data_IF_257234509815
#
_entry.id   IF_257234509815
#
_cell.length_a   1.000
_cell.length_b   1.000
_cell.length_c   1.000
_cell.angle_alpha   90.00
_cell.angle_beta   90.00
_cell.angle_gamma   90.00
#
_symmetry.space_group_name_H-M   'P 1'
#
loop_
_entity.id
_entity.type
_entity.pdbx_description
1 polymer ?
#
# COMPACT_ATOMS: atom_id res chain seq x y z
N UNK A 1 -9.43 6.64 9.60
CA UNK A 1 -8.30 6.16 9.85
C UNK A 1 -7.61 5.55 8.25
N UNK A 2 -8.02 5.05 7.64
CA UNK A 2 -7.99 4.99 6.53
C UNK A 2 -8.59 5.34 5.22
N UNK A 3 -7.71 5.45 4.33
CA UNK A 3 -8.49 5.35 2.81
C UNK A 3 -8.16 4.23 2.01
N UNK A 4 -9.25 3.58 1.23
CA UNK A 4 -8.56 2.13 0.52
C UNK A 4 -9.24 2.54 -0.96
N UNK A 5 -8.65 2.16 -1.89
CA UNK A 5 -8.82 2.35 -3.48
C UNK A 5 -8.71 0.83 -4.46
N UNK A 6 -10.28 0.13 -4.52
CA UNK A 6 -9.57 -0.77 -5.67
C UNK A 6 -9.74 -0.26 -7.26
N UNK A 7 -10.04 -1.42 -8.09
CA UNK A 7 -10.00 -0.74 -9.42
C UNK A 7 -10.98 -0.16 -9.60
N UNK A 8 -12.02 0.23 -9.33
CA UNK A 8 -13.56 1.34 -9.74
C UNK A 8 -14.26 1.45 -8.47
N UNK A 9 -13.90 0.83 -6.99
CA UNK A 9 -14.78 1.53 -6.02
C UNK A 9 -13.62 1.97 -4.50
N UNK A 10 -14.09 2.49 -3.94
CA UNK A 10 -13.42 2.97 -2.70
C UNK A 10 -13.79 3.10 -1.55
N UNK A 11 -13.19 3.00 -0.63
CA UNK A 11 -13.76 2.73 0.72
C UNK A 11 -13.01 3.93 1.85
N UNK A 12 -13.68 3.85 2.90
CA UNK A 12 -12.51 4.55 4.01
C UNK A 12 -13.60 4.12 5.34
N UNK A 13 -12.06 3.64 6.42
CA UNK A 13 -11.91 3.21 7.35
C UNK A 13 -12.18 4.56 8.32
N UNK A 14 -13.40 5.07 9.29
CA UNK A 14 -12.83 5.73 10.05
C UNK A 14 -12.44 4.82 11.61
N UNK A 15 -12.10 6.04 12.45
CA UNK A 15 -11.77 5.61 13.72
C UNK A 15 -12.74 5.11 15.34
N UNK A 16 -13.88 5.43 14.51
CA UNK A 16 -14.92 4.35 15.33
C UNK A 16 -14.72 3.23 14.90
N UNK A 17 -14.12 2.48 13.79
CA UNK A 17 -14.01 1.19 13.38
C UNK A 17 -15.41 0.96 12.18
N UNK A 18 -16.15 1.80 11.98
CA UNK A 18 -17.48 2.16 10.78
C UNK A 18 -16.74 2.28 9.21
N UNK A 19 -16.83 1.15 8.31
CA UNK A 19 -16.01 1.20 7.03
C UNK A 19 -17.53 1.46 6.42
N UNK A 20 -17.01 2.61 5.44
CA UNK A 20 -17.69 3.11 4.52
C UNK A 20 -17.33 3.00 2.89
N UNK A 21 -18.33 2.55 2.06
CA UNK A 21 -17.82 2.30 0.78
C UNK A 21 -18.50 3.05 -0.12
N UNK A 22 -18.05 2.75 -1.70
CA UNK A 22 -18.90 3.89 -2.96
C UNK A 22 -18.32 3.65 -3.90
N UNK A 23 -18.43 4.24 -5.23
CA UNK A 23 -18.12 4.00 -6.20
C UNK A 23 -18.86 3.00 -7.37
N UNK A 24 -18.16 2.16 -7.92
CA UNK A 24 -18.75 1.28 -8.83
C UNK A 24 -19.10 -0.17 -8.43
N UNK A 25 -20.20 -0.88 -8.70
CA UNK A 25 -21.14 -2.18 -7.68
C UNK A 25 -21.26 -3.30 -8.65
N UNK A 26 -21.22 -3.10 -9.51
CA UNK A 26 -21.81 -4.38 -10.56
C UNK A 26 -21.62 -5.42 -10.40
N UNK A 27 -20.45 -6.00 -9.38
CA UNK A 27 -19.95 -7.07 -8.96
C UNK A 27 -20.15 -6.90 -6.91
N UNK A 28 -21.41 -6.35 -6.42
CA UNK A 28 -21.59 -6.22 -5.02
C UNK A 28 -20.55 -5.83 -4.73
N UNK A 29 -19.20 -5.03 -5.15
CA UNK A 29 -18.06 -4.88 -4.48
C UNK A 29 -18.25 -3.84 -3.34
N UNK A 30 -19.56 -3.23 -2.68
CA UNK A 30 -19.52 -2.26 -2.11
C UNK A 30 -20.62 -2.83 -0.62
N UNK A 31 -21.11 -4.25 -0.82
CA UNK A 31 -21.24 -5.23 0.69
C UNK A 31 -22.55 -4.19 0.95
N UNK A 32 -23.85 -4.03 0.33
CA UNK A 32 -24.96 -2.87 0.67
C UNK A 32 -26.17 -3.86 0.47
N UNK A 33 -26.15 -4.82 -0.57
CA UNK A 33 -27.31 -5.72 -0.86
C UNK A 33 -28.14 -4.93 -1.35
N UNK A 34 -27.86 -4.35 -2.77
CA UNK A 34 -28.70 -3.29 -3.45
C UNK A 34 -28.09 -3.45 -5.26
N UNK A 35 -29.56 -3.46 -6.19
CA UNK A 35 -29.01 -3.30 -7.91
C UNK A 35 -28.32 -2.45 -7.93
N UNK A 36 -28.23 -0.95 -7.12
CA UNK A 36 -27.49 0.04 -7.44
C UNK A 36 -26.09 -0.05 -8.24
N UNK A 37 -25.95 0.04 -9.52
CA UNK A 37 -24.72 -0.21 -10.05
C UNK A 37 -23.73 0.44 -9.86
N UNK A 38 -23.60 1.61 -9.14
CA UNK A 38 -22.78 2.79 -8.92
C UNK A 38 -23.47 3.73 -7.68
N UNK A 39 -22.77 3.88 -6.33
CA UNK A 39 -23.40 4.71 -5.34
C UNK A 39 -22.58 5.71 -5.19
N UNK A 40 -22.82 7.06 -5.45
CA UNK A 40 -21.66 8.31 -5.65
C UNK A 40 -21.25 8.63 -4.61
N UNK A 41 -21.44 8.43 -3.52
CA UNK A 41 -20.94 8.65 -1.90
C UNK A 41 -20.85 7.78 -0.87
N UNK A 42 -19.80 7.95 -0.15
CA UNK A 42 -19.70 6.86 1.02
C UNK A 42 -21.09 6.33 1.94
N UNK A 43 -21.22 5.23 1.73
CA UNK A 43 -22.42 4.56 2.32
C UNK A 43 -21.80 3.80 3.08
N UNK A 44 -22.11 3.73 4.38
CA UNK A 44 -21.74 2.24 5.82
C UNK A 44 -22.60 1.31 5.34
N UNK A 45 -21.55 0.70 5.44
CA UNK A 45 -21.65 -1.35 5.20
C UNK A 45 -22.10 -1.71 6.24
N UNK A 46 -23.79 -1.93 6.53
CA UNK A 46 -24.41 -2.39 7.34
C UNK A 46 -24.33 -3.20 7.92
N UNK A 47 -24.05 -4.36 7.32
CA UNK A 47 -23.99 -5.81 7.65
C UNK A 47 -22.48 -5.97 8.35
N UNK A 48 -21.61 -5.23 8.48
CA UNK A 48 -20.89 -5.13 9.99
C UNK A 48 -21.04 -4.19 10.87
N UNK A 49 -20.35 -4.79 12.33
CA UNK A 49 -20.35 -4.09 13.13
C UNK A 49 -19.69 -2.48 13.03
N UNK A 50 -20.63 -1.25 13.10
CA UNK A 50 -19.75 0.14 12.91
C UNK A 50 -18.98 0.69 13.40
N UNK A 51 -18.38 -0.50 15.10
CA UNK A 51 -17.22 -0.16 15.87
C UNK A 51 -16.15 -1.19 15.99
N UNK A 52 -16.37 -2.22 14.97
CA UNK A 52 -15.18 -3.12 15.01
C UNK A 52 -14.01 -3.24 13.97
N UNK A 53 -14.19 -2.32 12.95
CA UNK A 53 -13.34 -3.19 11.58
C UNK A 53 -12.48 -2.45 11.82
N UNK A 54 -11.43 -3.38 11.78
CA UNK A 54 -10.07 -3.27 12.44
C UNK A 54 -9.10 -2.59 11.12
N UNK A 55 -9.08 -3.26 9.84
CA UNK A 55 -8.81 -2.98 8.66
C UNK A 55 -9.05 -3.66 7.77
N UNK A 56 -9.35 -3.41 6.21
CA UNK A 56 -9.81 -3.21 5.19
C UNK A 56 -8.85 -3.24 4.26
N UNK A 57 -9.07 -3.83 2.99
CA UNK A 57 -8.50 -4.10 1.11
C UNK A 57 -9.30 -4.24 0.50
N UNK A 58 -9.33 -3.84 -0.77
CA UNK A 58 -10.26 -3.50 -1.74
C UNK A 58 -9.20 -4.09 -2.69
N UNK A 59 -10.09 -5.00 -3.74
CA UNK A 59 -9.22 -6.37 -4.87
C UNK A 59 -9.38 -5.44 -6.03
N UNK A 60 -9.57 -5.62 -7.18
CA UNK A 60 -10.11 -6.01 -8.08
C UNK A 60 -11.65 -5.86 -8.37
N UNK A 61 -12.28 -6.93 -7.82
CA UNK A 61 -13.41 -6.66 -7.72
C UNK A 61 -14.15 -7.58 -6.79
N UNK A 62 -13.89 -7.62 -5.21
CA UNK A 62 -13.80 -7.81 -4.29
C UNK A 62 -13.45 -7.19 -3.04
N UNK A 63 -13.62 -7.19 -1.77
CA UNK A 63 -13.13 -6.63 -0.34
C UNK A 63 -12.97 -7.58 0.87
N UNK A 64 -12.01 -7.66 1.41
CA UNK A 64 -11.79 -8.27 2.72
C UNK A 64 -11.68 -7.07 3.90
N UNK A 65 -12.54 -7.22 4.84
CA UNK A 65 -12.25 -6.90 5.92
C UNK A 65 -12.03 -7.82 7.06
N UNK A 66 -11.14 -7.15 8.34
CA UNK A 66 -10.99 -7.73 9.69
C UNK A 66 -11.29 -6.90 10.54
N UNK A 67 -12.13 -7.70 11.44
CA UNK A 67 -12.47 -6.85 12.78
C UNK A 67 -11.28 -6.84 14.07
N UNK A 68 -11.52 -6.31 14.88
CA UNK A 68 -10.97 -6.04 16.19
C UNK A 68 -10.44 -7.38 17.18
N UNK A 69 -11.81 -8.63 17.08
CA UNK A 69 -11.73 -9.77 17.02
C UNK A 69 -11.23 -10.80 16.38
N UNK A 70 -10.19 -10.31 14.97
CA UNK A 70 -9.40 -10.81 13.98
C UNK A 70 -10.15 -11.76 13.25
N UNK A 71 -11.75 -11.91 12.92
CA UNK A 71 -12.24 -12.68 12.27
C UNK A 71 -12.03 -11.46 10.95
N UNK A 72 -11.94 -12.79 9.71
CA UNK A 72 -12.16 -11.75 8.23
C UNK A 72 -13.46 -12.10 8.06
N UNK A 73 -13.92 -11.12 7.37
CA UNK A 73 -15.11 -10.98 6.01
C UNK A 73 -14.84 -10.50 4.62
N UNK A 74 -15.62 -11.10 3.60
CA UNK A 74 -14.93 -11.05 2.44
C UNK A 74 -16.42 -10.62 1.78
N UNK A 75 -16.23 -9.88 0.96
CA UNK A 75 -17.60 -9.73 -0.16
C UNK A 75 -17.53 -9.30 -1.93
N UNK A 76 -18.30 -9.15 -2.83
CA UNK A 76 -18.37 -8.84 -3.46
C UNK A 76 -17.84 -9.66 -4.79
N UNK A 77 -17.19 -10.04 -6.12
CA UNK A 77 -16.83 -11.40 -7.03
C UNK A 77 -16.45 -12.43 -6.06
N UNK A 78 -16.64 -13.49 -6.72
CA UNK A 78 -16.04 -15.00 -5.93
C UNK A 78 -15.45 -16.18 -6.94
N UNK A 79 -15.94 -15.65 -8.50
CA UNK A 79 -15.63 -16.60 -9.81
C UNK A 79 -14.22 -17.51 -9.55
N UNK A 80 -13.36 -16.92 -8.67
CA UNK A 80 -12.03 -17.42 -8.65
C UNK A 80 -11.68 -18.23 -7.13
N UNK A 81 -12.93 -17.54 -6.50
CA UNK A 81 -12.88 -18.06 -5.14
C UNK A 81 -12.12 -16.87 -4.13
N UNK A 82 -12.05 -16.38 -4.70
CA UNK A 82 -10.86 -14.36 -3.84
C UNK A 82 -11.68 -14.00 -2.73
N UNK A 83 -13.37 -14.15 -2.77
CA UNK A 83 -14.06 -14.33 -1.42
C UNK A 83 -13.39 -15.44 -0.28
N UNK A 84 -12.68 -16.37 -0.73
CA UNK A 84 -12.71 -17.19 0.03
C UNK A 84 -13.71 -18.40 0.91
N UNK A 85 -15.19 -18.15 0.57
CA UNK A 85 -16.05 -18.36 1.04
C UNK A 85 -16.90 -19.56 -0.14
N UNK A 86 -16.56 -20.91 -0.05
CA UNK A 86 -17.27 -21.78 -0.65
C UNK A 86 -18.63 -21.53 -0.79
N UNK A 87 -19.28 -20.97 -2.32
CA UNK A 87 -20.45 -21.14 -2.36
C UNK A 87 -21.16 -21.95 -3.58
N UNK A 88 -20.25 -23.49 -3.60
CA UNK A 88 -20.75 -24.41 -4.49
C UNK A 88 -19.77 -24.08 -5.81
N UNK A 89 -19.55 -25.37 -6.53
CA UNK A 89 -18.71 -25.81 -7.63
C UNK A 89 -19.86 -25.52 -8.87
N UNK A 90 -19.71 -24.18 -9.56
CA UNK A 90 -20.38 -24.47 -10.82
C UNK A 90 -20.06 -26.04 -11.79
N UNK A 91 -21.26 -26.60 -11.94
CA UNK A 91 -21.18 -28.06 -12.55
C UNK A 91 -22.37 -28.47 -12.20
N UNK A 92 -23.12 -28.42 -11.23
CA UNK A 92 -24.19 -29.18 -10.45
C UNK A 92 -25.72 -28.85 -10.33
N UNK A 93 -26.10 -27.98 -11.64
CA UNK A 93 -27.37 -26.81 -11.79
C UNK A 93 -27.45 -25.73 -10.42
N UNK A 94 -26.54 -25.70 -9.53
CA UNK A 94 -26.96 -24.75 -8.37
C UNK A 94 -26.35 -23.82 -8.98
N UNK A 95 -27.20 -22.68 -8.53
CA UNK A 95 -26.55 -21.47 -9.02
C UNK A 95 -26.00 -20.90 -8.21
N UNK A 96 -24.90 -21.02 -8.51
CA UNK A 96 -23.45 -20.51 -7.56
C UNK A 96 -23.60 -19.18 -7.83
N UNK A 97 -23.78 -18.14 -6.92
CA UNK A 97 -23.87 -16.63 -6.45
C UNK A 97 -21.98 -16.60 -6.89
N UNK A 98 -22.38 -16.00 -8.06
CA UNK A 98 -20.14 -15.67 -8.04
C UNK A 98 -20.21 -14.66 -7.53
N UNK A 99 -20.67 -13.88 -6.81
CA UNK A 99 -20.41 -12.67 -6.13
C UNK A 99 -21.34 -12.38 -5.11
N UNK A 100 -20.88 -11.97 -3.83
CA UNK A 100 -21.62 -12.03 -2.49
C UNK A 100 -22.00 -10.34 -2.50
N UNK A 101 -23.18 -10.19 -1.93
CA UNK A 101 -23.79 -8.68 -2.35
C UNK A 101 -23.61 -8.30 -0.57
N UNK A 102 -23.13 -9.27 0.08
CA UNK A 102 -22.74 -8.84 1.65
C UNK A 102 -21.96 -8.97 2.20
N UNK A 103 -21.11 -8.37 3.03
CA UNK A 103 -19.87 -9.29 4.07
C UNK A 103 -20.66 -10.37 4.87
N UNK A 104 -19.76 -11.64 4.20
CA UNK A 104 -19.42 -13.27 4.58
C UNK A 104 -18.54 -13.66 5.36
N UNK A 105 -18.56 -14.31 6.87
CA UNK A 105 -17.25 -14.63 7.56
C UNK A 105 -16.66 -15.50 6.59
N UNK A 106 -15.21 -15.18 6.68
CA UNK A 106 -14.37 -16.38 5.72
C UNK A 106 -13.54 -17.43 7.00
N UNK A 107 -14.36 -18.63 6.70
CA UNK A 107 -13.60 -19.80 7.00
C UNK A 107 -12.58 -20.11 6.92
N UNK A 108 -11.90 -20.09 8.04
CA UNK A 108 -10.08 -20.49 7.63
C UNK A 108 -10.08 -22.12 8.64
N UNK A 109 -9.23 -22.43 7.69
CA UNK A 109 -8.95 -23.96 8.62
C UNK A 109 -8.14 -24.58 9.95
N UNK A 110 -8.92 -24.41 10.50
CA UNK A 110 -8.44 -24.75 12.32
C UNK A 110 -7.19 -25.98 12.39
N UNK A 111 -5.77 -24.87 12.55
CA UNK A 111 -4.95 -26.49 12.74
C UNK A 111 -5.07 -27.12 14.54
N UNK A 112 -4.97 -28.13 13.85
CA UNK A 112 -5.78 -28.81 15.69
C UNK A 112 -6.84 -29.19 15.80
N UNK A 113 -8.17 -28.78 15.58
CA UNK A 113 -9.55 -29.13 16.46
C UNK A 113 -9.32 -27.81 17.28
N UNK A 114 -8.93 -26.94 17.19
CA UNK A 114 -8.86 -25.78 18.13
C UNK A 114 -10.03 -25.09 17.48
N UNK A 115 -11.04 -24.34 17.52
CA UNK A 115 -11.79 -23.55 17.03
C UNK A 115 -11.29 -22.64 16.50
N UNK A 116 -11.74 -23.12 15.09
CA UNK A 116 -11.79 -21.87 13.98
C UNK A 116 -11.66 -20.42 14.12
N UNK A 117 -12.06 -19.77 15.34
CA UNK A 117 -12.53 -18.79 15.78
C UNK A 117 -11.12 -18.06 16.66
N UNK A 118 -10.32 -18.66 16.39
CA UNK A 118 -8.73 -18.36 17.28
C UNK A 118 -7.55 -17.86 16.08
N UNK A 119 -8.06 -17.72 15.11
CA UNK A 119 -6.60 -17.12 14.14
C UNK A 119 -6.90 -15.35 14.43
N UNK A 120 -5.99 -14.84 15.05
CA UNK A 120 -6.36 -13.20 14.96
C UNK A 120 -5.62 -12.72 14.00
N UNK A 121 -6.69 -12.87 12.95
CA UNK A 121 -6.07 -11.58 11.36
C UNK A 121 -5.91 -10.47 11.88
N UNK A 122 -4.59 -10.06 11.41
CA UNK A 122 -4.36 -8.53 11.94
C UNK A 122 -3.80 -7.69 10.59
N UNK A 123 -3.93 -7.98 9.23
CA UNK A 123 -3.79 -7.90 8.36
C UNK A 123 -4.53 -8.50 7.02
N UNK A 124 -4.89 -7.51 5.90
CA UNK A 124 -5.89 -8.11 4.75
C UNK A 124 -4.82 -7.73 3.77
N UNK A 125 -5.00 -8.01 2.36
CA UNK A 125 -4.31 -7.39 1.41
C UNK A 125 -5.53 -8.28 0.36
N UNK A 126 -6.07 -7.42 -0.61
CA UNK A 126 -6.59 -8.02 -2.03
C UNK A 126 -5.75 -7.49 -2.79
N UNK A 127 -5.58 -8.33 -4.11
CA UNK A 127 -5.14 -8.29 -5.10
C UNK A 127 -6.11 -8.22 -7.02
N UNK A 128 -6.41 -8.50 -7.85
CA UNK A 128 -6.83 -8.97 -8.77
C UNK A 128 -8.01 -9.75 -8.67
N UNK A 129 -7.41 -11.28 -8.35
CA UNK A 129 -8.29 -12.23 -8.11
C UNK A 129 -7.61 -13.01 -6.67
N UNK A 130 -7.41 -12.43 -5.99
CA UNK A 130 -6.27 -13.01 -4.95
C UNK A 130 -6.66 -12.56 -3.65
N UNK A 131 -6.65 -12.75 -2.83
CA UNK A 131 -6.78 -12.35 -1.01
C UNK A 131 -5.43 -13.15 -0.51
N UNK A 132 -5.26 -12.77 0.21
CA UNK A 132 -3.93 -12.58 1.52
C UNK A 132 -4.45 -12.00 2.88
N UNK A 133 -4.25 -12.86 3.89
CA UNK A 133 -4.61 -12.31 5.44
C UNK A 133 -3.47 -12.58 6.37
N UNK A 134 -2.83 -11.93 7.14
CA UNK A 134 -1.58 -11.99 8.22
C UNK A 134 -2.25 -12.23 9.73
N UNK A 135 -2.04 -13.26 10.17
CA UNK A 135 -1.95 -13.50 11.46
C UNK A 135 -1.21 -13.09 12.32
N UNK A 136 -1.66 -11.88 13.29
CA UNK A 136 -0.52 -11.19 14.41
C UNK A 136 0.46 -11.48 14.88
N UNK A 137 0.52 -12.54 15.61
CA UNK A 137 0.93 -13.08 16.91
C UNK A 137 2.50 -13.69 15.90
N UNK A 138 1.88 -14.61 14.94
CA UNK A 138 2.88 -15.66 13.96
C UNK A 138 3.64 -14.56 12.73
N UNK A 139 3.19 -13.86 12.37
CA UNK A 139 3.13 -13.11 10.74
C UNK A 139 3.31 -14.70 9.67
N UNK A 140 2.38 -15.67 10.09
CA UNK A 140 1.96 -16.50 8.79
C UNK A 140 0.86 -15.78 8.04
N UNK A 141 1.26 -16.16 6.89
CA UNK A 141 0.51 -15.63 5.92
C UNK A 141 -0.37 -16.65 5.17
N UNK A 142 -1.85 -16.56 4.95
CA UNK A 142 -3.09 -17.21 4.23
C UNK A 142 -2.91 -16.59 2.94
N UNK A 143 -3.20 -17.33 1.79
CA UNK A 143 -3.46 -16.88 0.36
C UNK A 143 -4.86 -17.71 0.08
N UNK A 144 -6.14 -17.34 -0.73
CA UNK A 144 -6.65 -18.00 -1.90
C UNK A 144 -6.81 -17.20 -2.77
N UNK A 145 -7.46 -17.20 -4.21
CA UNK A 145 -7.64 -16.76 -4.91
C UNK A 145 -7.14 -17.34 -6.17
N UNK A 146 -7.18 -16.83 -6.92
CA UNK A 146 -5.78 -16.97 -8.04
C UNK A 146 -4.68 -16.37 -7.74
N UNK A 147 -3.91 -16.70 -7.49
CA UNK A 147 -2.24 -16.24 -7.18
C UNK A 147 -1.21 -16.21 -8.69
N UNK A 148 -1.42 -17.03 -9.52
CA UNK A 148 -1.02 -17.10 -10.76
C UNK A 148 -2.03 -16.81 -11.94
N UNK A 149 -1.28 -16.61 -13.01
CA UNK A 149 -2.09 -16.66 -14.50
C UNK A 149 -2.23 -17.77 -14.84
N UNK A 150 -3.58 -18.62 -15.12
CA UNK A 150 -3.89 -19.65 -16.00
C UNK A 150 -3.51 -21.22 -15.71
N UNK A 151 -2.81 -21.70 -14.87
CA UNK A 151 -2.00 -22.88 -14.83
C UNK A 151 -2.55 -23.65 -13.81
N UNK A 152 -2.96 -23.42 -12.64
CA UNK A 152 -3.35 -23.66 -11.41
C UNK A 152 -5.01 -23.35 -10.93
N UNK A 153 -5.37 -24.46 -10.71
CA UNK A 153 -7.01 -24.23 -10.26
C UNK A 153 -7.06 -23.31 -8.98
N UNK A 154 -7.47 -22.01 -8.81
CA UNK A 154 -7.87 -21.48 -7.52
C UNK A 154 -8.02 -22.21 -6.42
N UNK A 155 -7.37 -21.38 -5.00
CA UNK A 155 -7.83 -22.13 -3.96
C UNK A 155 -8.90 -21.08 -3.55
N UNK A 156 -9.89 -22.09 -3.22
CA UNK A 156 -11.51 -21.00 -3.03
C UNK A 156 -11.59 -20.84 -1.03
N UNK A 157 -10.67 -21.29 -0.68
CA UNK A 157 -10.44 -21.18 0.65
C UNK A 157 -9.24 -20.72 1.35
N UNK A 158 -8.91 -20.28 2.72
CA UNK A 158 -7.57 -19.63 2.58
C UNK A 158 -6.61 -21.02 3.20
N UNK A 159 -5.84 -20.53 2.50
CA UNK A 159 -4.86 -21.67 2.30
C UNK A 159 -3.44 -21.21 3.22
N UNK A 160 -2.34 -21.65 3.37
CA UNK A 160 -1.32 -21.00 4.53
C UNK A 160 -0.07 -21.69 3.51
N UNK A 161 0.52 -19.99 3.60
CA UNK A 161 1.51 -19.36 2.63
C UNK A 161 3.05 -20.48 3.06
N UNK A 162 3.30 -21.59 2.90
CA UNK A 162 4.89 -22.17 3.57
C UNK A 162 6.01 -21.48 3.28
N UNK A 163 7.25 -21.75 3.94
CA UNK A 163 8.23 -20.78 3.66
C UNK A 163 8.09 -19.60 4.37
N UNK A 164 6.91 -18.99 5.12
CA UNK A 164 7.10 -17.37 5.36
C UNK A 164 6.15 -17.59 6.77
N UNK A 165 6.70 -16.54 7.61
CA UNK A 165 6.25 -16.01 8.62
C UNK A 165 7.17 -14.89 9.18
N UNK A 166 6.47 -14.09 10.31
CA UNK A 166 7.11 -12.90 11.05
C UNK A 166 6.76 -11.82 9.93
N UNK A 167 5.72 -12.01 8.93
CA UNK A 167 5.60 -10.94 7.92
C UNK A 167 4.91 -9.79 8.75
N UNK A 168 5.32 -8.38 8.99
CA UNK A 168 4.92 -7.38 9.39
C UNK A 168 4.19 -6.19 7.99
N UNK A 169 4.51 -6.52 7.36
CA UNK A 169 3.33 -5.88 6.20
C UNK A 169 3.09 -7.11 4.50
N UNK A 170 1.74 -6.68 4.16
CA UNK A 170 1.39 -6.94 2.90
C UNK A 170 0.93 -6.53 1.79
N UNK A 171 1.24 -6.56 0.65
CA UNK A 171 0.87 -5.93 -0.41
C UNK A 171 0.74 -7.03 -1.30
N UNK A 172 -0.65 -6.67 -1.88
CA UNK A 172 -0.84 -7.18 -2.90
C UNK A 172 -1.17 -6.49 -4.40
N UNK A 173 -0.87 -7.32 -5.36
CA UNK A 173 -0.56 -6.84 -7.50
C UNK A 173 -2.19 -7.22 -7.77
N UNK A 174 -1.89 -7.35 -8.75
CA UNK A 174 -3.51 -8.09 -9.66
C UNK A 174 -2.65 -9.50 -9.53
N UNK A 175 -1.56 -10.34 -9.39
CA UNK A 175 -1.44 -11.63 -9.72
C UNK A 175 -0.15 -11.67 -9.02
N UNK A 176 0.28 -10.86 -8.64
CA UNK A 176 1.67 -11.02 -7.33
C UNK A 176 1.27 -10.28 -5.50
N UNK A 177 1.83 -10.75 -5.02
CA UNK A 177 2.42 -10.25 -3.68
C UNK A 177 3.69 -9.82 -3.22
N UNK A 178 3.55 -9.41 -2.09
CA UNK A 178 5.13 -8.67 -1.67
C UNK A 178 5.11 -8.56 -0.12
N UNK A 179 5.89 -9.26 0.54
CA UNK A 179 5.75 -9.42 1.97
C UNK A 179 6.86 -9.02 2.74
N UNK A 180 6.75 -8.30 3.71
CA UNK A 180 8.06 -7.80 4.44
C UNK A 180 8.13 -8.03 5.53
N UNK A 181 9.32 -8.95 6.08
CA UNK A 181 9.73 -8.92 7.63
C UNK A 181 10.60 -7.93 8.35
N UNK A 182 9.86 -8.21 9.84
CA UNK A 182 10.23 -7.89 11.12
C UNK A 182 11.84 -7.17 10.37
N UNK A 183 12.69 -8.04 9.93
CA UNK A 183 14.03 -7.95 10.01
C UNK A 183 14.41 -6.64 8.42
N UNK A 184 13.43 -6.32 7.94
CA UNK A 184 13.55 -5.51 6.51
C UNK A 184 13.92 -6.02 5.18
N UNK A 185 13.68 -7.83 5.36
CA UNK A 185 13.48 -8.68 4.13
C UNK A 185 12.10 -8.51 3.80
N UNK A 186 12.38 -8.48 2.22
CA UNK A 186 11.08 -8.23 1.38
C UNK A 186 11.27 -9.58 0.54
N UNK A 187 10.13 -10.21 0.62
CA UNK A 187 9.53 -11.56 -0.35
C UNK A 187 8.59 -11.31 -1.30
N UNK A 188 8.85 -12.04 -2.53
CA UNK A 188 8.26 -11.74 -3.73
C UNK A 188 7.36 -13.15 -4.14
N UNK A 189 6.42 -13.69 -4.53
CA UNK A 189 5.33 -14.53 -5.07
C UNK A 189 4.40 -14.39 -6.03
N UNK A 190 3.94 -15.11 -6.89
CA UNK A 190 3.24 -14.63 -8.13
C UNK A 190 3.68 -14.80 -9.33
N UNK A 191 2.78 -13.93 -10.14
CA UNK A 191 2.88 -14.01 -11.63
C UNK A 191 4.53 -13.19 -11.88
N UNK A 192 5.39 -12.92 -12.86
CA UNK A 192 6.68 -12.23 -12.44
C UNK A 192 7.26 -12.05 -14.10
N UNK A 193 6.09 -11.84 -15.08
CA UNK A 193 6.58 -12.38 -16.69
C UNK A 193 6.72 -10.67 -16.97
N UNK A 194 6.58 -9.78 -16.40
CA UNK A 194 7.30 -8.34 -16.08
C UNK A 194 8.57 -7.66 -15.54
N UNK A 195 8.07 -8.89 -14.44
CA UNK A 195 9.50 -8.62 -13.48
C UNK A 195 8.90 -8.16 -12.19
N UNK A 196 7.70 -7.97 -11.79
CA UNK A 196 7.10 -7.29 -10.53
C UNK A 196 7.53 -8.26 -9.64
N UNK A 197 8.47 -9.71 -9.40
CA UNK A 197 8.79 -9.98 -8.35
C UNK A 197 10.04 -9.27 -7.81
N UNK A 198 10.58 -8.62 -9.16
CA UNK A 198 11.99 -8.44 -8.46
C UNK A 198 13.36 -8.71 -8.43
N UNK A 199 13.35 -10.36 -8.96
CA UNK A 199 14.08 -11.14 -8.96
C UNK A 199 15.01 -11.71 -9.76
N UNK A 200 15.35 -10.40 -10.78
CA UNK A 200 16.08 -10.69 -12.03
C UNK A 200 15.86 -11.75 -13.18
N UNK A 201 14.96 -11.83 -13.05
CA UNK A 201 14.43 -12.78 -14.48
C UNK A 201 12.45 -12.40 -14.39
N UNK A 202 12.38 -12.99 -15.46
CA UNK A 202 10.84 -12.85 -15.80
C UNK A 202 10.38 -14.57 -15.19
N UNK A 203 9.03 -14.73 -15.15
CA UNK A 203 8.86 -15.91 -14.64
C UNK A 203 7.96 -16.23 -13.37
N UNK A 204 7.19 -16.77 -12.96
CA UNK A 204 6.41 -16.78 -11.99
C UNK A 204 6.75 -17.87 -10.76
N UNK A 205 6.77 -17.38 -9.38
CA UNK A 205 7.48 -18.12 -8.58
C UNK A 205 5.87 -18.55 -7.82
N UNK A 206 5.88 -19.47 -7.44
CA UNK A 206 4.80 -20.28 -6.40
C UNK A 206 4.93 -20.18 -4.95
N UNK A 207 5.92 -19.63 -4.56
CA UNK A 207 6.69 -19.54 -3.26
C UNK A 207 7.33 -18.14 -2.98
N UNK A 208 6.80 -17.83 -1.73
CA UNK A 208 7.80 -16.62 -1.05
C UNK A 208 9.37 -16.73 -1.56
N UNK A 209 10.08 -16.03 -2.18
CA UNK A 209 11.17 -16.21 -3.02
C UNK A 209 11.79 -14.54 -2.21
N UNK A 210 12.79 -14.46 -1.57
CA UNK A 210 12.93 -13.01 -1.29
C UNK A 210 13.97 -12.37 -2.30
N UNK A 211 13.75 -10.87 -2.59
CA UNK A 211 14.37 -10.06 -3.36
C UNK A 211 15.38 -9.92 -2.77
N UNK A 212 16.51 -10.30 -3.08
CA UNK A 212 17.65 -10.59 -2.88
C UNK A 212 18.86 -8.54 -2.96
N UNK A 213 18.33 -8.10 -3.70
CA UNK A 213 18.69 -6.69 -4.19
C UNK A 213 18.04 -5.78 -2.95
N UNK A 214 17.34 -6.09 -2.44
CA UNK A 214 16.88 -5.11 -1.21
C UNK A 214 17.37 -5.67 0.32
N UNK A 215 17.97 -6.77 0.64
CA UNK A 215 18.11 -7.24 1.47
C UNK A 215 19.17 -5.87 2.79
N UNK A 216 19.72 -5.29 1.98
CA UNK A 216 20.79 -4.04 2.91
C UNK A 216 19.91 -2.54 2.68
N UNK A 217 18.68 -2.69 2.38
CA UNK A 217 18.23 -1.49 2.02
C UNK A 217 17.33 -0.79 3.26
N UNK A 218 17.50 -1.41 4.26
CA UNK A 218 16.76 -1.09 4.97
C UNK A 218 15.15 -0.40 4.87
N UNK A 219 14.31 -1.41 4.30
CA UNK A 219 13.14 -1.14 3.81
C UNK A 219 12.50 -1.53 4.67
N UNK A 220 10.85 -0.15 4.97
CA UNK A 220 10.12 -0.22 5.88
C UNK A 220 8.99 -0.20 5.61
N UNK A 221 8.58 -0.28 4.19
CA UNK A 221 7.37 -0.64 3.62
C UNK A 221 7.36 -1.13 2.20
N UNK A 222 6.40 -1.77 1.63
CA UNK A 222 6.07 -2.46 0.38
C UNK A 222 4.64 -2.55 -0.37
N UNK A 223 4.78 -2.10 -1.85
CA UNK A 223 3.65 -1.64 -2.25
C UNK A 223 3.53 -2.47 -3.16
N UNK A 224 2.11 -2.56 -4.11
CA UNK A 224 2.05 -3.82 -5.37
C UNK A 224 0.61 -3.11 -5.93
N UNK A 225 1.04 -2.78 -7.09
CA UNK A 225 0.18 -2.30 -8.45
C UNK A 225 -0.28 -3.11 -8.88
N UNK A 226 -0.98 -3.32 -10.27
CA UNK A 226 -1.53 -3.81 -11.33
C UNK A 226 -0.17 -4.76 -11.32
N UNK A 227 0.85 -4.31 -12.18
CA UNK A 227 2.11 -5.80 -12.57
C UNK A 227 3.36 -4.60 -11.91
N UNK A 228 3.28 -4.19 -11.16
CA UNK A 228 4.70 -3.15 -10.83
C UNK A 228 4.40 -3.21 -8.95
N UNK A 229 6.09 -2.95 -8.59
CA UNK A 229 6.18 -3.28 -7.08
C UNK A 229 6.99 -1.82 -6.85
N UNK A 230 6.91 -1.41 -5.40
CA UNK A 230 7.79 -0.57 -5.14
C UNK A 230 8.29 -1.08 -3.20
N UNK A 231 9.33 -0.42 -2.98
CA UNK A 231 9.64 -0.50 -1.58
C UNK A 231 9.93 1.19 -1.01
N UNK A 232 9.92 1.17 -0.04
CA UNK A 232 10.40 2.20 0.74
C UNK A 232 11.08 2.15 2.01
N UNK A 233 12.15 2.94 1.97
CA UNK A 233 13.47 2.60 3.01
C UNK A 233 13.01 3.44 4.32
N UNK A 234 13.45 3.10 5.03
CA UNK A 234 13.82 4.15 6.64
C UNK A 234 14.27 5.37 6.19
N UNK A 235 15.16 5.25 5.31
CA UNK A 235 16.25 6.44 5.07
C UNK A 235 15.50 7.55 4.07
N UNK A 236 13.97 6.96 4.03
CA UNK A 236 13.17 7.77 2.37
C UNK A 236 13.48 7.70 1.12
N UNK A 237 14.11 6.56 0.90
CA UNK A 237 14.32 6.02 -0.50
C UNK A 237 12.96 4.77 -1.18
N UNK A 238 13.16 5.47 -2.68
CA UNK A 238 11.78 4.83 -3.09
C UNK A 238 12.87 3.55 -4.12
N UNK A 239 12.41 2.41 -4.23
CA UNK A 239 12.59 1.56 -5.34
C UNK A 239 11.44 1.42 -6.19
N UNK A 240 11.27 0.66 -7.62
CA UNK A 240 10.37 0.82 -7.90
C UNK A 240 10.53 -0.53 -8.99
N UNK A 241 10.00 -1.70 -9.26
CA UNK A 241 10.10 -2.53 -10.20
C UNK A 241 8.90 -2.72 -10.99
N UNK A 242 8.99 -4.07 -11.92
CA UNK A 242 8.02 -4.67 -12.64
C UNK A 242 7.72 -4.12 -14.21
N UNK A 243 6.50 -3.68 -14.02
CA UNK A 243 6.05 -3.50 -15.76
C UNK A 243 6.10 -2.17 -15.83
N UNK A 244 6.97 -1.36 -16.61
CA UNK A 244 7.07 0.19 -17.61
C UNK A 244 5.99 0.67 -17.81
N UNK A 245 5.58 0.00 -18.62
CA UNK A 245 4.11 0.82 -19.51
C UNK A 245 3.61 1.68 -19.07
N UNK A 246 3.22 2.99 -19.72
CA UNK A 246 2.68 4.21 -19.40
C UNK A 246 3.55 5.04 -18.26
N UNK A 247 4.81 4.70 -18.27
CA UNK A 247 6.10 5.59 -16.94
C UNK A 247 5.58 5.22 -15.71
N UNK A 248 5.14 3.92 -15.85
CA UNK A 248 4.32 3.83 -14.43
C UNK A 248 5.30 3.52 -12.61
N UNK A 249 6.86 3.15 -13.62
CA UNK A 249 8.04 2.95 -12.35
C UNK A 249 8.47 4.61 -12.16
N UNK A 250 8.12 5.76 -12.83
CA UNK A 250 8.45 6.99 -12.73
C UNK A 250 10.26 7.22 -12.95
N UNK A 251 10.94 6.55 -14.39
CA UNK A 251 12.04 6.52 -14.32
C UNK A 251 11.85 7.58 -15.07
N UNK A 252 11.03 8.70 -16.04
CA UNK A 252 11.59 9.12 -16.78
C UNK A 252 10.40 8.91 -18.01
N UNK A 253 9.72 9.95 -18.98
CA UNK A 253 8.92 9.68 -20.18
C UNK A 253 10.07 8.91 -21.05
N UNK A 254 11.57 9.02 -20.68
CA UNK A 254 12.01 8.01 -22.08
C UNK A 254 12.38 6.54 -21.51
N UNK A 255 11.57 6.14 -20.23
CA UNK A 255 12.21 4.54 -19.56
C UNK A 255 10.97 4.25 -19.63
N UNK A 256 10.60 3.06 -20.28
CA UNK A 256 8.97 2.59 -20.05
C UNK A 256 9.42 1.18 -20.23
N UNK A 257 10.47 0.97 -20.17
CA UNK A 257 11.08 -1.07 -19.95
C UNK A 257 10.55 -1.33 -19.24
N UNK A 258 10.29 -2.52 -18.56
CA UNK A 258 10.02 -3.67 -17.67
C UNK A 258 11.40 -3.89 -16.86
N UNK A 259 11.23 -3.77 -15.75
CA UNK A 259 12.83 -3.99 -14.93
C UNK A 259 12.43 -5.05 -13.58
N UNK A 260 13.71 -5.64 -14.41
CA UNK A 260 13.23 -7.14 -13.10
C UNK A 260 13.86 -7.28 -12.25
N UNK A 261 14.60 -6.22 -12.03
CA UNK A 261 15.25 -5.99 -10.46
C UNK A 261 14.57 -4.30 -9.84
N UNK A 262 14.55 -4.34 -8.56
CA UNK A 262 14.69 -3.07 -7.77
C UNK A 262 15.25 -2.25 -8.31
N UNK A 263 14.84 -0.77 -8.92
CA UNK A 263 15.70 0.28 -9.38
C UNK A 263 15.03 1.38 -8.62
N UNK A 264 16.45 2.53 -7.61
CA UNK A 264 16.03 3.47 -7.04
C UNK A 264 15.57 4.96 -8.30
N UNK A 265 14.47 5.17 -7.36
CA UNK A 265 13.70 6.32 -7.71
C UNK A 265 14.53 7.97 -7.80
N UNK A 266 15.14 8.23 -8.51
CA UNK A 266 15.90 10.01 -8.36
C UNK A 266 14.99 11.25 -8.55
N UNK A 267 14.35 11.01 -7.42
CA UNK A 267 13.08 12.28 -7.03
C UNK A 267 14.13 13.96 -7.91
N UNK A 268 15.43 14.24 -7.51
CA UNK A 268 15.93 15.15 -7.65
C UNK A 268 16.38 16.05 -8.70
N UNK A 269 15.90 15.48 -9.97
CA UNK A 269 16.06 16.11 -11.35
C UNK A 269 14.88 17.12 -12.10
N UNK A 270 14.09 16.59 -11.04
CA UNK A 270 12.54 17.19 -11.92
C UNK A 270 12.05 18.46 -11.38
N UNK A 271 12.60 19.34 -10.76
CA UNK A 271 11.95 20.65 -9.94
C UNK A 271 12.56 21.47 -10.98
N UNK A 272 11.67 21.35 -12.04
CA UNK A 272 11.69 22.63 -12.95
C UNK A 272 11.62 24.37 -12.40
N UNK A 273 12.00 24.56 -12.04
CA UNK A 273 12.35 26.38 -11.51
C UNK A 273 13.74 26.44 -12.66
N UNK A 274 14.00 26.54 -13.83
CA UNK A 274 14.76 26.97 -14.58
C UNK A 274 14.45 28.64 -14.68
N UNK A 275 14.75 29.01 -13.11
CA UNK A 275 14.37 30.56 -13.40
C UNK A 275 16.27 30.85 -13.40
N UNK A 276 16.83 31.17 -14.24
CA UNK A 276 17.81 31.02 -14.43
C UNK A 276 18.60 32.03 -12.87
N UNK A 277 19.07 31.99 -11.78
CA UNK A 277 19.73 31.66 -10.79
C UNK A 277 19.92 30.84 -9.99
N UNK A 278 21.12 30.48 -10.03
CA UNK A 278 21.95 29.63 -9.65
C UNK A 278 21.42 29.14 -8.10
N UNK A 279 20.29 28.10 -7.77
CA UNK A 279 19.96 27.72 -6.62
C UNK A 279 20.33 26.20 -6.54
N UNK A 280 21.23 25.06 -6.54
CA UNK A 280 21.49 23.75 -6.40
C UNK A 280 21.37 23.88 -4.98
N UNK A 281 20.25 23.78 -4.56
CA UNK A 281 19.73 23.82 -3.04
C UNK A 281 18.22 22.78 -2.87
N UNK A 282 17.85 22.19 -3.66
CA UNK A 282 16.46 21.36 -3.07
C UNK A 282 17.36 19.87 -2.32
N UNK A 283 16.50 19.73 -1.41
CA UNK A 283 16.53 18.57 -0.69
C UNK A 283 16.35 17.47 -1.38
N UNK A 284 16.41 16.28 -1.72
CA UNK A 284 15.81 15.21 -1.93
C UNK A 284 14.52 15.00 -1.83
N UNK A 285 13.29 15.01 -1.83
CA UNK A 285 12.30 14.29 -1.33
C UNK A 285 12.29 12.94 -0.85
N UNK A 286 12.14 13.00 1.09
CA UNK A 286 12.32 11.50 1.43
C UNK A 286 10.66 11.32 1.14
N UNK A 287 10.68 10.43 1.12
CA UNK A 287 9.74 9.08 0.31
C UNK A 287 8.95 8.71 1.95
N UNK A 288 8.00 8.83 2.17
CA UNK A 288 7.35 8.11 3.13
C UNK A 288 6.07 7.14 2.97
N UNK A 289 5.39 7.48 2.29
CA UNK A 289 4.66 6.08 1.94
C UNK A 289 4.91 6.33 0.33
N UNK A 290 4.59 4.87 -0.45
CA UNK A 290 4.55 4.87 -1.79
C UNK A 290 3.08 3.71 -2.36
N UNK A 291 2.07 4.44 -3.00
CA UNK A 291 0.40 3.85 -3.11
C UNK A 291 0.60 3.85 -5.22
N UNK A 292 0.85 2.27 -4.91
CA UNK A 292 0.72 1.98 -6.18
C UNK A 292 -0.60 1.45 -7.06
N UNK A 293 -1.22 1.77 -8.38
CA UNK A 293 -2.53 1.58 -8.72
C UNK A 293 -2.63 0.61 -9.83
N UNK A 294 -3.29 0.52 -10.77
CA UNK A 294 -3.59 -0.34 -11.46
C UNK A 294 -2.13 -0.14 -12.86
N UNK A 295 -2.22 1.14 -13.02
CA UNK A 295 -1.52 1.30 -14.01
C UNK A 295 -0.60 2.94 -13.45
N UNK A 296 -0.62 3.74 -12.63
CA UNK A 296 0.27 4.35 -11.72
C UNK A 296 0.66 4.36 -10.75
N UNK A 297 1.40 5.37 -10.15
CA UNK A 297 1.78 5.53 -9.11
C UNK A 297 2.24 6.89 -8.43
N UNK A 298 1.56 6.98 -7.03
CA UNK A 298 1.70 8.30 -5.93
C UNK A 298 2.83 7.89 -5.12
N UNK A 299 3.31 8.64 -4.79
CA UNK A 299 4.45 9.35 -3.44
C UNK A 299 4.15 9.76 -2.47
N UNK A 300 4.16 9.55 -1.57
CA UNK A 300 4.30 10.99 -0.38
C UNK A 300 5.32 11.18 0.29
N UNK A 301 6.05 12.22 0.27
CA UNK A 301 7.14 12.95 1.16
C UNK A 301 6.79 13.10 2.53
N UNK A 302 7.87 13.32 3.34
CA UNK A 302 7.68 13.95 5.03
C UNK A 302 6.81 15.12 5.31
N UNK A 303 7.07 15.98 4.25
CA UNK A 303 6.67 17.18 4.14
C UNK A 303 5.24 17.13 3.92
N UNK A 304 4.42 16.64 3.22
CA UNK A 304 3.37 16.12 2.72
C UNK A 304 2.88 16.35 1.56
N UNK A 305 4.11 16.48 0.68
CA UNK A 305 3.22 16.39 -0.84
C UNK A 305 3.46 15.15 -1.42
N UNK A 306 2.61 15.34 -2.13
CA UNK A 306 2.36 13.98 -3.22
C UNK A 306 2.73 14.27 -4.78
N UNK A 307 3.80 13.21 -5.15
CA UNK A 307 4.10 12.85 -6.44
C UNK A 307 3.43 11.94 -7.09
N UNK A 308 3.27 12.29 -8.49
CA UNK A 308 2.33 11.16 -9.05
C UNK A 308 3.10 10.98 -10.88
N UNK A 309 2.79 10.00 -11.14
CA UNK A 309 3.29 9.18 -12.35
C UNK A 309 2.71 8.01 -12.86
N UNK A 310 2.84 7.72 -14.02
CA UNK A 310 2.21 6.47 -15.05
C UNK A 310 1.23 7.25 -16.04
N UNK A 311 -0.43 6.05 -16.01
CA UNK A 311 -1.39 6.34 -16.86
C UNK A 311 -2.23 7.65 -16.24
N UNK A 312 -2.66 8.76 -17.30
CA UNK A 312 -3.22 10.22 -16.46
C UNK A 312 -4.60 9.61 -17.14
N UNK A 313 -5.30 8.72 -18.31
CA UNK A 313 -6.67 8.47 -18.03
C UNK A 313 -7.51 8.55 -17.29
N UNK A 314 -8.14 10.05 -16.88
CA UNK A 314 -9.74 9.90 -16.39
C UNK A 314 -9.04 11.15 -15.38
N UNK A 315 -7.93 12.18 -15.71
CA UNK A 315 -7.04 12.72 -14.80
C UNK A 315 -6.85 12.12 -13.07
N UNK A 316 -6.27 10.98 -12.97
CA UNK A 316 -6.19 9.67 -11.84
C UNK A 316 -4.65 10.61 -11.32
N UNK A 317 -4.08 11.00 -12.29
CA UNK A 317 -2.65 11.98 -11.75
C UNK A 317 -2.67 12.68 -10.72
N UNK A 318 -3.88 13.51 -10.55
CA UNK A 318 -4.44 15.24 -10.17
C UNK A 318 -3.49 16.36 -10.86
N UNK A 319 -2.80 16.67 -11.58
CA UNK A 319 -2.04 16.96 -12.21
C UNK A 319 -1.89 17.15 -13.58
N UNK A 320 -1.65 18.74 -13.80
CA UNK A 320 -1.55 19.08 -15.98
C UNK A 320 -0.87 17.66 -16.04
N UNK A 321 -1.11 17.20 -17.42
CA UNK A 321 0.26 16.93 -18.01
C UNK A 321 -0.64 17.06 -19.83
N UNK A 322 0.18 16.57 -20.87
CA UNK A 322 0.11 17.05 -21.63
C UNK A 322 0.00 15.55 -22.53
N UNK A 323 0.09 14.11 -22.24
CA UNK A 323 -0.09 13.09 -22.67
C UNK A 323 -1.37 12.39 -21.78
N UNK A 324 -1.71 11.16 -22.37
CA UNK A 324 -1.73 10.36 -21.69
C UNK A 324 -1.59 9.51 -20.79
N UNK A 325 -0.34 9.95 -20.29
CA UNK A 325 0.46 9.21 -19.27
C UNK A 325 1.60 10.27 -19.23
N UNK A 326 2.18 10.20 -17.85
CA UNK A 326 3.93 10.60 -17.36
C UNK A 326 4.73 10.02 -17.14
N UNK A 327 5.93 9.50 -17.24
CA UNK A 327 6.72 8.69 -16.26
C UNK A 327 7.49 9.45 -15.49
N UNK A 328 7.56 11.00 -15.81
CA UNK A 328 8.27 11.90 -14.75
C UNK A 328 7.11 12.34 -13.62
N UNK A 329 7.83 11.62 -12.44
CA UNK A 329 7.40 11.97 -11.12
C UNK A 329 7.18 13.63 -11.05
N UNK A 330 5.95 14.25 -10.63
CA UNK A 330 5.36 15.35 -10.33
C UNK A 330 4.67 15.53 -9.39
N UNK A 331 4.54 17.14 -8.76
CA UNK A 331 3.80 17.22 -7.97
C UNK A 331 2.18 16.88 -8.17
N UNK A 332 1.29 16.67 -7.46
CA UNK A 332 0.27 16.96 -7.35
C UNK A 332 -0.65 18.24 -7.21
N UNK A 333 -1.17 18.53 -7.62
CA UNK A 333 -1.91 19.83 -7.41
C UNK A 333 -2.98 19.46 -6.44
N UNK A 334 -3.18 20.37 -5.74
CA UNK A 334 -4.08 20.34 -4.60
C UNK A 334 -5.38 21.37 -5.28
N UNK A 335 -6.88 21.42 -4.69
CA UNK A 335 -7.54 23.20 -4.92
C UNK A 335 -6.70 23.88 -3.44
N UNK A 336 -7.21 25.60 -3.37
CA UNK A 336 -6.79 26.09 -2.39
C UNK A 336 -7.31 25.62 -0.89
N UNK A 337 -6.60 25.79 0.02
CA UNK A 337 -6.79 24.93 1.48
C UNK A 337 -8.31 26.02 2.12
N UNK A 338 -8.99 25.43 2.50
CA UNK A 338 -10.25 26.11 3.29
C UNK A 338 -9.47 26.79 4.50
N UNK A 339 -9.99 28.30 4.18
CA UNK A 339 -9.80 29.35 5.08
C UNK A 339 -8.36 29.96 5.14
N UNK A 340 -7.59 29.72 3.46
CA UNK A 340 -6.30 29.68 3.41
C UNK A 340 -5.43 28.92 4.18
N UNK A 341 -3.96 29.17 3.72
CA UNK A 341 -2.69 28.19 3.94
C UNK A 341 -2.46 27.25 3.14
N UNK A 342 -2.20 25.99 3.55
CA UNK A 342 -1.51 24.86 2.83
C UNK A 342 -1.90 23.30 2.81
N UNK A 343 -2.36 22.71 1.92
CA UNK A 343 -2.91 20.81 2.64
C UNK A 343 -0.85 20.64 2.68
N UNK A 344 -1.39 19.60 4.28
CA UNK A 344 -0.32 18.69 4.35
C UNK A 344 -1.04 17.46 3.91
N UNK A 345 -0.67 16.38 2.92
CA UNK A 345 -1.60 15.15 2.85
C UNK A 345 -0.49 14.16 4.12
N UNK A 346 -1.50 13.39 4.46
CA UNK A 346 -1.14 12.44 5.49
C UNK A 346 -1.28 10.79 4.86
N UNK A 347 -1.82 10.32 3.90
CA UNK A 347 -1.69 9.45 3.51
C UNK A 347 -2.18 9.22 1.95
N UNK A 348 -2.07 8.64 1.05
CA UNK A 348 -2.30 8.19 -0.24
C UNK A 348 -2.68 7.13 -0.86
N UNK A 349 -3.81 6.69 -1.22
CA UNK A 349 -3.98 5.53 -2.20
C UNK A 349 -4.49 5.79 -3.80
N UNK A 350 -4.07 4.63 -4.30
CA UNK A 350 -4.49 4.41 -5.57
C UNK A 350 -5.09 3.55 -6.06
N UNK A 351 -5.80 3.69 -6.80
CA UNK A 351 -6.85 2.43 -7.62
C UNK A 351 -6.57 2.20 -8.92
N UNK A 352 -7.63 1.31 -9.15
CA UNK A 352 -7.35 1.19 -11.20
C UNK A 352 -7.36 2.21 -11.62
N UNK A 353 -8.22 3.00 -10.93
CA UNK A 353 -8.94 4.15 -11.99
C UNK A 353 -8.83 5.62 -11.11
N UNK A 354 -8.78 5.86 -10.24
CA UNK A 354 -8.60 7.05 -9.53
C UNK A 354 -7.50 6.75 -8.46
N UNK A 355 -7.08 8.22 -7.42
CA UNK A 355 -6.35 8.29 -6.50
C UNK A 355 -7.12 9.22 -5.47
N UNK A 356 -7.13 8.84 -4.24
CA UNK A 356 -7.64 9.45 -2.84
C UNK A 356 -6.45 9.79 -1.90
N UNK A 357 -6.84 11.09 -1.07
CA UNK A 357 -5.71 11.63 -0.39
C UNK A 357 -6.33 11.78 0.84
N UNK A 358 -5.49 11.91 2.06
CA UNK A 358 -6.21 12.55 3.03
C UNK A 358 -5.16 13.59 3.47
N UNK A 359 -5.77 14.85 3.74
CA UNK A 359 -5.16 15.82 4.14
C UNK A 359 -5.56 16.82 5.02
N UNK A 360 -4.77 17.49 5.73
CA UNK A 360 -4.87 18.70 6.66
C UNK A 360 -4.83 20.15 6.34
N UNK A 361 -5.13 21.00 6.62
CA UNK A 361 -4.88 22.22 6.26
C UNK A 361 -3.82 22.90 7.52
N UNK A 362 -2.79 23.34 6.98
CA UNK A 362 -2.12 23.86 7.26
C UNK A 362 -2.32 25.75 7.72
N UNK A 363 -2.90 26.12 8.84
CA UNK A 363 -3.17 27.77 8.62
C UNK A 363 -1.84 28.48 8.47
N UNK A 364 -2.50 29.59 7.87
CA UNK A 364 -1.34 30.52 7.72
C UNK A 364 -0.88 30.92 8.57
N UNK A 365 -1.87 31.44 10.13
CA UNK A 365 -0.55 31.95 11.33
C UNK A 365 0.56 30.92 11.46
N UNK A 366 0.00 29.43 11.35
CA UNK A 366 0.86 28.76 11.43
C UNK A 366 2.23 28.50 10.54
N UNK A 367 1.77 28.61 9.49
CA UNK A 367 3.01 28.66 8.25
C UNK A 367 4.33 29.94 8.63
N UNK A 368 3.45 31.13 8.72
CA UNK A 368 3.75 32.38 9.41
C UNK A 368 4.71 32.38 10.24
N UNK A 369 4.57 31.70 11.39
CA UNK A 369 4.99 31.75 12.91
C UNK A 369 6.28 30.67 12.83
N UNK A 370 6.48 29.45 11.87
CA UNK A 370 7.00 28.49 11.63
C UNK A 370 8.23 28.78 10.58
N UNK A 371 7.86 30.41 9.88
CA UNK A 371 8.88 30.82 9.09
C UNK A 371 10.01 31.55 9.83
N UNK A 372 8.80 32.40 10.70
CA UNK A 372 9.37 33.47 11.56
C UNK A 372 10.41 32.50 12.94
N UNK A 373 10.20 31.40 13.51
CA UNK A 373 11.22 30.92 14.13
C UNK A 373 12.27 30.07 13.54
N UNK A 374 11.76 29.45 11.83
CA UNK A 374 13.43 28.77 10.69
C UNK A 374 14.35 30.57 10.90
N UNK A 375 13.43 31.66 10.13
CA UNK A 375 14.88 32.48 10.29
C UNK A 375 15.19 33.60 11.79
N UNK A 376 14.41 33.41 12.70
CA UNK A 376 15.30 33.35 13.57
C UNK A 376 16.10 32.52 14.19
N UNK A 377 15.97 30.99 13.97
CA UNK A 377 17.01 30.34 13.88
C UNK A 377 18.22 29.88 13.33
N UNK A 378 18.21 31.14 12.11
CA UNK A 378 19.13 31.81 11.18
C UNK A 378 19.75 32.55 11.88
N UNK A 379 20.20 33.12 12.83
CA UNK A 379 21.34 33.57 13.61
C UNK A 379 21.49 33.05 14.93
N UNK A 380 22.89 32.33 14.49
CA UNK A 380 23.46 32.09 16.12
C UNK A 380 23.34 30.26 16.03
N UNK A 381 24.19 29.42 16.08
CA UNK A 381 24.19 27.97 16.07
C UNK A 381 24.63 28.57 17.68
N UNK A 382 24.12 27.66 18.85
CA UNK A 382 25.26 27.91 19.70
C UNK A 382 26.01 26.64 19.43
N UNK A 383 27.41 27.31 20.04
CA UNK A 383 28.84 26.04 20.03
C UNK A 383 28.03 25.36 21.29
N UNK A 384 27.91 24.31 20.88
CA UNK A 384 27.93 22.71 21.45
C UNK A 384 29.35 23.14 22.44
N UNK A 385 29.14 23.04 24.08
CA UNK A 385 30.30 22.95 25.37
C UNK A 385 31.20 21.83 24.75
N UNK A 386 32.31 21.82 24.71
CA UNK A 386 33.04 20.73 24.56
C UNK A 386 33.31 19.95 26.24
N UNK A 387 32.81 19.01 25.78
CA UNK A 387 33.34 17.76 26.98
C UNK A 387 34.49 17.77 27.13
N UNK A 388 35.18 18.80 27.93
CA UNK A 388 35.96 18.59 28.75
C UNK A 388 36.27 16.75 29.62
N UNK A 389 37.36 16.04 29.03
CA UNK A 389 37.68 15.00 29.62
C UNK A 389 37.86 15.16 30.51
N UNK A 390 37.06 14.03 32.21
CA UNK A 390 37.82 14.42 33.61
C UNK A 390 37.82 12.82 33.54
N UNK A 391 39.31 12.54 33.82
CA UNK A 391 39.73 11.05 33.91
C UNK A 391 39.38 10.07 35.09
N UNK A 392 39.46 9.07 34.67
CA UNK A 392 38.92 7.82 35.44
C UNK A 392 39.91 7.42 36.79
N UNK A 393 38.76 7.58 37.65
CA UNK A 393 39.06 6.86 39.15
C UNK A 393 38.92 5.79 39.27
N UNK A 394 39.46 4.43 39.05
CA UNK A 394 39.66 3.77 39.58
C UNK A 394 39.84 3.50 41.39
N UNK A 395 38.73 2.60 41.73
CA UNK A 395 38.64 2.10 43.04
C UNK A 395 38.78 0.98 42.78
N UNK A 396 40.03 0.36 43.31
CA UNK A 396 40.47 -0.89 43.86
C UNK A 396 40.01 -0.93 45.01
N UNK A 397 39.37 -2.38 44.91
CA UNK A 397 39.17 -2.43 46.64
C UNK A 397 40.32 -3.77 46.73
N UNK A 398 41.26 -3.97 48.03
CA UNK A 398 42.27 -4.35 48.11
C UNK A 398 41.07 -4.86 49.83
N UNK A 399 40.82 -6.33 49.81
CA UNK A 399 40.62 -7.10 50.79
C UNK A 399 42.45 -7.71 51.51
N UNK A 400 42.87 -7.18 52.73
CA UNK A 400 43.11 -8.65 53.77
C UNK A 400 43.77 -7.26 55.09
N UNK A 401 42.93 -8.14 55.57
CA UNK A 401 43.09 -8.18 57.77
C UNK A 401 43.11 -6.73 58.39
#
# INVERSE_FOLDING_TARGET
>A
KAILAGSRNSAALASSGALYTWGWNSHDTLGHDVDDEWIPRPRAVAALDPSDVACASLGGWHVCAADNDGRLFAWGGNEYGQAGVDTGTAGQGVHVSLHLSVPELVPFPAPDGLNANRLQITQVACGGMCSFAVVGRTGEVYTWGQTVGSEKEPARSPVRVPGIKGVTTLAAGMFHALALQEDGRVFSWGNGDYGQLGLGRPGNEDTPTEVEALSRAGVRSVAAGGWHSAAVTAGGVCYVWGRGEYGRLGLGDGDCADKQRPVELTLGSWGGDNREGGGRGGSVPRIVEAALGGTHSCLLDESGRVYSFGRNSLGRLGRAVSGKWSGDPAPVHFPPAPGGGAWRVTSVCAGGRHTMATARVRSKERLDAEEAAASASGGSRPRSPLLSQSPSRRTSISAQQ
#
